data_IF_157081849855
#
_entry.id   IF_157081849855
#
_cell.length_a   1.000
_cell.length_b   1.000
_cell.length_c   1.000
_cell.angle_alpha   90.00
_cell.angle_beta   90.00
_cell.angle_gamma   90.00
#
_symmetry.space_group_name_H-M   'P 1'
#
loop_
_entity.id
_entity.type
_entity.pdbx_description
1 polymer ?
#
# COMPACT_ATOMS: atom_id res chain seq x y z
N UNK A 1 -13.10 -15.40 34.96
CA UNK A 1 -13.25 -16.71 34.38
C UNK A 1 -12.08 -16.64 33.18
N UNK A 2 -10.96 -17.54 33.45
CA UNK A 2 -9.95 -17.31 31.89
C UNK A 2 -10.47 -17.86 30.51
N UNK A 3 -10.75 -16.69 29.95
CA UNK A 3 -11.71 -16.81 28.38
C UNK A 3 -10.40 -17.25 27.88
N UNK A 4 -10.27 -18.10 27.33
CA UNK A 4 -9.24 -18.93 26.04
C UNK A 4 -9.44 -18.29 24.63
N UNK A 5 -8.16 -17.70 24.59
CA UNK A 5 -8.08 -17.13 23.12
C UNK A 5 -7.41 -18.30 21.90
N UNK A 6 -8.18 -18.02 20.89
CA UNK A 6 -7.74 -19.24 19.57
C UNK A 6 -7.29 -18.61 18.04
N UNK A 7 -6.90 -19.68 17.47
CA UNK A 7 -6.91 -19.11 15.96
C UNK A 7 -7.03 -19.90 15.30
N UNK A 8 -7.13 -19.27 13.73
CA UNK A 8 -7.51 -20.37 12.31
C UNK A 8 -6.61 -19.71 11.40
N UNK A 9 -6.18 -20.81 10.70
CA UNK A 9 -5.52 -19.96 9.75
C UNK A 9 -6.47 -20.28 7.95
N UNK A 10 -6.58 -19.54 7.48
CA UNK A 10 -7.04 -19.45 6.44
C UNK A 10 -5.81 -19.56 5.32
N UNK A 11 -6.73 -20.51 3.86
CA UNK A 11 -5.93 -20.10 2.97
C UNK A 11 -6.58 -19.66 1.92
N UNK A 12 -7.92 -19.54 2.00
CA UNK A 12 -8.62 -19.06 0.58
C UNK A 12 -9.96 -17.96 1.35
N UNK A 13 -9.77 -16.95 0.94
CA UNK A 13 -10.92 -15.70 1.58
C UNK A 13 -12.34 -16.16 1.15
N UNK A 14 -12.93 -17.67 0.57
CA UNK A 14 -13.66 -18.02 0.44
C UNK A 14 -14.36 -18.89 1.75
N UNK A 15 -13.15 -19.18 2.50
CA UNK A 15 -13.25 -19.94 3.56
C UNK A 15 -13.50 -19.18 5.07
N UNK A 16 -13.50 -18.21 4.98
CA UNK A 16 -13.37 -16.78 5.74
C UNK A 16 -15.43 -16.75 6.65
N UNK A 17 -15.37 -16.51 7.83
CA UNK A 17 -16.39 -16.52 8.41
C UNK A 17 -17.24 -15.42 7.98
N UNK A 18 -18.18 -15.70 7.91
CA UNK A 18 -19.13 -14.44 7.58
C UNK A 18 -19.48 -13.26 8.07
N UNK A 19 -19.17 -13.57 9.66
CA UNK A 19 -18.89 -12.11 10.46
C UNK A 19 -17.49 -11.67 10.13
N UNK A 20 -16.48 -12.06 9.68
CA UNK A 20 -15.01 -11.30 8.90
C UNK A 20 -15.51 -10.10 8.69
N UNK A 21 -16.62 -9.41 8.11
CA UNK A 21 -16.84 -8.30 7.23
C UNK A 21 -17.14 -7.17 8.28
N UNK A 22 -18.06 -7.85 9.41
CA UNK A 22 -18.55 -7.27 10.70
C UNK A 22 -16.93 -6.33 11.70
N UNK A 23 -16.20 -7.00 11.62
CA UNK A 23 -14.54 -6.23 12.12
C UNK A 23 -14.16 -5.70 11.12
N UNK A 24 -14.32 -5.75 9.36
CA UNK A 24 -13.50 -4.86 8.55
C UNK A 24 -14.40 -3.90 8.30
N UNK A 25 -15.02 -3.81 8.82
CA UNK A 25 -16.39 -2.53 8.73
C UNK A 25 -16.15 -1.37 8.47
N UNK A 26 -14.96 -0.76 9.40
CA UNK A 26 -14.19 0.46 8.97
C UNK A 26 -12.44 0.70 8.31
N UNK A 27 -12.35 -0.80 7.98
CA UNK A 27 -11.47 -0.87 7.00
C UNK A 27 -11.80 -1.23 5.13
N UNK A 28 -11.86 -0.98 4.58
CA UNK A 28 -12.23 -2.13 2.89
C UNK A 28 -11.00 -2.94 2.63
N UNK A 29 -10.23 -2.90 2.88
CA UNK A 29 -8.67 -3.41 2.60
C UNK A 29 -8.71 -4.73 3.52
N UNK A 30 -9.37 -5.17 5.07
CA UNK A 30 -9.66 -6.13 4.99
C UNK A 30 -10.83 -6.99 5.20
N UNK A 31 -11.82 -6.43 3.80
CA UNK A 31 -13.03 -6.96 3.65
C UNK A 31 -12.90 -8.47 2.80
N UNK A 32 -13.92 -9.25 3.20
CA UNK A 32 -13.49 -10.48 2.30
C UNK A 32 -13.25 -10.35 0.76
N UNK A 33 -14.38 -9.12 0.17
CA UNK A 33 -13.61 -9.04 -1.36
C UNK A 33 -12.73 -8.31 -1.38
N UNK A 34 -12.43 -7.49 -0.83
CA UNK A 34 -10.62 -7.12 -0.82
C UNK A 34 -9.79 -8.27 -0.88
N UNK A 35 -10.53 -9.52 0.00
CA UNK A 35 -8.71 -10.37 0.60
C UNK A 35 -9.41 -11.35 -1.14
N UNK A 36 -10.49 -11.45 -1.88
CA UNK A 36 -10.50 -12.24 -2.37
C UNK A 36 -10.43 -11.51 -3.81
N UNK A 37 -9.82 -10.42 -4.06
CA UNK A 37 -8.80 -9.70 -5.07
C UNK A 37 -7.63 -9.66 -4.96
N UNK A 38 -6.72 -10.05 -3.50
CA UNK A 38 -5.77 -10.32 -2.99
C UNK A 38 -5.62 -11.65 -3.46
N UNK A 39 -6.15 -12.69 -3.74
CA UNK A 39 -6.41 -13.84 -3.64
C UNK A 39 -6.20 -13.85 -5.04
N UNK A 40 -6.88 -13.71 -6.39
CA UNK A 40 -7.37 -13.80 -7.55
C UNK A 40 -6.67 -13.01 -8.42
N UNK A 41 -6.02 -11.98 -7.89
CA UNK A 41 -5.01 -11.45 -8.74
C UNK A 41 -3.77 -10.73 -8.16
N UNK A 42 -3.68 -11.48 -7.35
CA UNK A 42 -2.22 -11.69 -6.52
C UNK A 42 -1.05 -11.34 -7.33
N UNK A 43 0.22 -10.32 -7.26
CA UNK A 43 1.55 -10.57 -8.15
C UNK A 43 1.82 -12.18 -8.09
N UNK A 44 2.60 -12.65 -9.28
CA UNK A 44 3.29 -14.44 -8.78
C UNK A 44 4.00 -14.64 -8.10
N UNK A 45 5.03 -13.92 -7.57
CA UNK A 45 5.26 -14.10 -6.36
C UNK A 45 5.08 -13.69 -4.67
N UNK A 46 3.68 -13.55 -4.77
CA UNK A 46 3.01 -13.17 -3.49
C UNK A 46 1.83 -13.97 -3.14
N UNK A 47 1.86 -14.67 -2.18
CA UNK A 47 0.37 -15.58 -1.54
C UNK A 47 0.02 -15.25 -0.43
N UNK A 48 -1.19 -14.84 -0.68
CA UNK A 48 -1.71 -14.42 0.96
C UNK A 48 -2.59 -15.36 2.16
N UNK A 49 -2.51 -15.36 2.81
CA UNK A 49 -3.28 -15.88 4.44
C UNK A 49 -4.03 -15.29 5.26
N UNK A 50 -5.17 -15.74 5.52
CA UNK A 50 -5.68 -15.02 6.40
C UNK A 50 -5.70 -15.50 8.14
N UNK A 51 -5.83 -14.97 9.03
CA UNK A 51 -5.74 -15.10 10.37
C UNK A 51 -7.11 -14.40 11.09
N UNK A 52 -8.32 -15.81 11.45
CA UNK A 52 -9.02 -15.29 12.36
C UNK A 52 -8.28 -15.30 13.78
N UNK A 53 -8.83 -14.49 14.72
CA UNK A 53 -9.02 -14.59 16.51
C UNK A 53 -9.57 -14.79 17.06
N UNK A 54 -10.34 -15.65 18.24
CA UNK A 54 -11.20 -16.20 18.48
C UNK A 54 -11.08 -16.21 20.39
N UNK A 55 -12.42 -15.56 21.11
CA UNK A 55 -12.25 -15.59 22.30
C UNK A 55 -13.30 -16.73 22.14
N UNK A 56 -13.04 -18.19 22.87
CA UNK A 56 -13.73 -18.73 22.46
C UNK A 56 -14.33 -19.03 21.27
N UNK A 57 -15.30 -19.25 20.67
CA UNK A 57 -16.06 -19.28 19.47
C UNK A 57 -16.15 -17.90 18.77
N UNK A 58 -16.36 -17.11 19.58
CA UNK A 58 -16.31 -15.61 18.77
C UNK A 58 -15.23 -15.16 18.01
N UNK A 59 -14.97 -14.68 16.72
CA UNK A 59 -14.12 -13.88 15.69
C UNK A 59 -14.01 -12.75 16.77
N UNK A 60 -12.75 -12.50 17.29
CA UNK A 60 -12.56 -11.09 17.67
C UNK A 60 -11.12 -10.30 17.53
N UNK A 61 -10.45 -10.79 16.03
CA UNK A 61 -9.20 -9.98 15.43
C UNK A 61 -9.61 -10.80 13.92
N UNK A 62 -9.09 -10.00 13.05
CA UNK A 62 -8.99 -10.31 11.98
C UNK A 62 -7.54 -10.10 11.04
N UNK A 63 -6.85 -10.67 10.55
CA UNK A 63 -5.42 -10.40 10.24
C UNK A 63 -5.27 -11.14 9.00
N UNK A 64 -4.35 -9.72 7.98
CA UNK A 64 -4.12 -10.15 6.81
C UNK A 64 -2.28 -10.53 6.74
N UNK A 65 -2.17 -11.88 6.15
CA UNK A 65 -0.96 -11.49 5.72
C UNK A 65 -0.30 -11.73 4.52
N UNK A 66 1.08 -11.30 4.05
CA UNK A 66 1.05 -11.80 2.78
C UNK A 66 2.82 -12.58 2.65
N UNK A 67 2.71 -13.54 2.28
CA UNK A 67 4.25 -14.13 1.42
C UNK A 67 5.01 -13.84 0.67
N UNK A 68 6.10 -12.96 0.55
CA UNK A 68 6.43 -12.72 -0.93
C UNK A 68 7.86 -13.72 -1.22
N UNK A 69 8.26 -14.09 -2.17
CA UNK A 69 9.24 -14.64 -3.07
C UNK A 69 10.18 -13.59 -3.70
N UNK A 70 10.90 -13.21 -3.24
CA UNK A 70 11.96 -12.25 -4.01
C UNK A 70 12.89 -12.81 -5.07
N UNK A 71 13.35 -13.57 -4.81
CA UNK A 71 14.01 -14.79 -5.61
C UNK A 71 14.09 -14.56 -7.69
N UNK A 72 13.02 -13.79 -7.96
CA UNK A 72 11.93 -13.80 -8.80
C UNK A 72 12.15 -12.24 -9.08
N UNK A 73 12.41 -11.15 -8.25
CA UNK A 73 12.98 -10.19 -8.92
C UNK A 73 13.69 -9.60 -9.94
N UNK A 74 13.07 -9.33 -11.26
CA UNK A 74 13.67 -8.60 -12.46
C UNK A 74 14.31 -7.41 -12.32
N UNK A 75 14.14 -6.67 -11.30
CA UNK A 75 13.87 -4.81 -11.11
C UNK A 75 15.15 -4.68 -9.56
N UNK A 76 15.86 -4.95 -8.56
CA UNK A 76 17.09 -3.73 -8.17
C UNK A 76 17.22 -2.86 -9.20
N UNK A 77 16.68 -1.73 -9.38
CA UNK A 77 17.55 -0.56 -10.44
C UNK A 77 18.69 -0.68 -11.11
N UNK A 78 19.07 -0.99 -12.33
CA UNK A 78 20.14 -1.05 -12.90
C UNK A 78 20.94 0.02 -12.54
N UNK A 79 20.69 1.29 -11.62
CA UNK A 79 21.42 2.66 -11.70
C UNK A 79 22.57 2.17 -10.56
N UNK A 80 23.71 1.26 -10.07
CA UNK A 80 24.64 1.27 -10.01
C UNK A 80 25.65 0.18 -10.21
N UNK A 81 26.25 -0.42 -10.79
CA UNK A 81 27.21 -1.40 -11.23
C UNK A 81 28.16 -1.38 -10.45
N UNK A 82 27.98 -1.26 -9.01
CA UNK A 82 29.45 -1.07 -8.19
C UNK A 82 29.22 -2.49 -7.21
N UNK A 83 30.28 -2.87 -6.96
CA UNK A 83 30.59 -4.26 -6.39
C UNK A 83 29.42 -4.08 -4.81
N UNK A 84 29.38 -3.15 -4.17
CA UNK A 84 28.35 -3.03 -3.30
C UNK A 84 26.84 -3.45 -3.86
N UNK A 85 26.35 -3.06 -4.87
CA UNK A 85 24.96 -3.64 -5.56
C UNK A 85 25.04 -5.17 -5.48
N UNK A 86 26.19 -5.69 -6.39
CA UNK A 86 26.52 -7.11 -6.61
C UNK A 86 26.51 -8.22 -4.72
N UNK A 87 27.23 -7.23 -4.13
CA UNK A 87 26.45 -7.98 -2.45
C UNK A 87 25.90 -7.45 -2.10
N UNK A 88 25.05 -6.77 -1.94
CA UNK A 88 23.83 -6.07 -1.35
C UNK A 88 21.95 -7.55 -2.41
N UNK A 89 22.58 -7.53 -3.48
CA UNK A 89 22.04 -8.44 -4.53
C UNK A 89 21.91 -10.06 -3.76
N UNK A 90 23.58 -10.45 -3.48
CA UNK A 90 23.88 -12.17 -3.11
C UNK A 90 22.94 -11.89 -1.44
N UNK A 91 22.87 -10.73 -1.16
CA UNK A 91 22.86 -11.16 0.50
C UNK A 91 21.20 -11.13 0.70
N UNK A 92 20.23 -10.10 -0.44
CA UNK A 92 18.64 -10.01 -0.63
C UNK A 92 18.46 -11.37 -1.09
N UNK A 93 18.98 -12.16 -1.78
CA UNK A 93 18.97 -13.27 -2.80
C UNK A 93 18.63 -14.22 -1.67
N UNK A 94 19.88 -14.76 -1.24
CA UNK A 94 20.08 -15.88 -0.09
C UNK A 94 19.87 -15.45 1.71
N UNK A 95 19.52 -14.40 2.14
CA UNK A 95 19.01 -14.54 3.35
C UNK A 95 18.01 -13.33 3.63
N UNK A 96 17.23 -12.89 2.32
CA UNK A 96 15.66 -12.07 2.54
C UNK A 96 15.04 -12.03 1.37
N UNK A 97 15.24 -13.18 0.58
CA UNK A 97 14.27 -13.50 -0.36
C UNK A 97 12.63 -13.97 -0.11
N UNK A 98 13.02 -14.51 1.16
CA UNK A 98 11.67 -14.55 1.51
C UNK A 98 11.09 -13.99 2.37
N UNK A 99 10.07 -13.15 2.62
CA UNK A 99 9.19 -12.22 3.40
C UNK A 99 7.61 -12.45 3.88
N UNK A 100 7.98 -12.50 4.64
CA UNK A 100 6.21 -12.80 5.47
C UNK A 100 6.01 -11.46 6.06
N UNK A 101 4.88 -10.99 5.26
CA UNK A 101 4.42 -9.54 5.86
C UNK A 101 3.05 -9.93 6.52
N UNK A 102 2.94 -9.08 7.79
CA UNK A 102 1.71 -9.27 8.59
C UNK A 102 1.36 -7.85 8.11
N UNK A 103 0.63 -7.65 7.09
CA UNK A 103 -0.10 -6.42 7.01
C UNK A 103 -0.19 -6.65 5.25
N UNK A 104 -0.98 -5.43 4.48
CA UNK A 104 -0.17 -5.16 3.14
C UNK A 104 0.73 -4.72 2.26
N UNK A 105 1.66 -5.45 1.73
CA UNK A 105 2.61 -4.83 1.00
C UNK A 105 2.36 -3.69 -0.06
N UNK A 106 1.09 -4.23 -0.92
CA UNK A 106 0.86 -3.53 -1.94
C UNK A 106 0.35 -1.80 -1.43
N UNK A 107 -0.02 -1.54 -0.28
CA UNK A 107 -0.79 -0.48 0.49
C UNK A 107 0.51 -0.06 1.50
N UNK A 108 0.11 1.37 1.90
CA UNK A 108 0.80 1.96 3.01
C UNK A 108 -0.60 2.73 4.19
N UNK A 109 -0.27 2.35 5.29
CA UNK A 109 -0.62 2.58 6.33
C UNK A 109 -1.25 1.22 7.18
N UNK A 110 -2.28 1.11 8.22
CA UNK A 110 -2.20 -0.08 9.01
C UNK A 110 -3.07 -0.51 8.55
N UNK A 111 -2.80 -1.84 7.85
CA UNK A 111 -3.69 -2.60 7.23
C UNK A 111 -3.52 -4.12 7.64
N UNK A 112 -3.30 -4.22 8.26
CA UNK A 112 -2.37 -5.82 9.00
C UNK A 112 -3.74 -6.56 9.78
N UNK A 113 -4.04 -6.04 10.67
CA UNK A 113 -5.26 -6.33 11.52
C UNK A 113 -6.20 -5.48 11.75
N UNK A 114 -7.99 -5.78 12.47
CA UNK A 114 -8.20 -5.21 13.15
C UNK A 114 -8.54 -6.07 14.28
N UNK A 115 -9.18 -5.40 15.38
CA UNK A 115 -9.33 -6.32 17.03
C UNK A 115 -10.77 -5.69 17.19
N UNK A 116 -11.70 -7.01 18.08
CA UNK A 116 -13.11 -5.74 18.70
C UNK A 116 -12.58 -4.69 19.52
N UNK A 117 -13.12 -4.02 19.71
CA UNK A 117 -13.01 -2.89 20.48
C UNK A 117 -12.79 -2.75 22.25
N UNK A 118 -13.68 -3.86 22.51
CA UNK A 118 -14.25 -4.48 23.73
C UNK A 118 -12.97 -5.47 24.26
N UNK A 119 -11.92 -5.83 23.72
CA UNK A 119 -11.15 -7.19 24.15
C UNK A 119 -9.91 -6.76 24.59
N UNK A 120 -8.99 -7.66 25.51
CA UNK A 120 -7.90 -7.30 25.84
C UNK A 120 -7.14 -7.08 24.74
N UNK A 121 -6.85 -5.82 24.25
CA UNK A 121 -6.04 -6.05 23.17
C UNK A 121 -4.26 -6.56 23.03
N UNK A 122 -3.77 -6.71 24.18
CA UNK A 122 -2.60 -7.84 24.85
C UNK A 122 -2.93 -8.80 24.59
N UNK A 123 -3.91 -9.44 24.68
CA UNK A 123 -4.44 -11.06 24.61
C UNK A 123 -4.40 -11.57 23.37
N UNK A 124 -4.98 -10.50 22.83
CA UNK A 124 -5.26 -10.94 20.77
C UNK A 124 -3.94 -10.58 20.04
N UNK A 125 -2.54 -9.66 20.86
CA UNK A 125 -1.49 -9.60 20.24
C UNK A 125 -0.44 -10.64 20.45
N UNK A 126 -0.95 -11.04 21.59
CA UNK A 126 -0.43 -12.60 21.86
C UNK A 126 -0.46 -14.10 21.25
N UNK A 127 -1.91 -13.97 20.70
CA UNK A 127 -2.57 -14.96 19.66
C UNK A 127 -1.96 -14.61 18.50
N UNK A 128 -2.03 -13.25 17.89
CA UNK A 128 -1.41 -12.72 17.07
C UNK A 128 -0.09 -13.75 16.75
N UNK A 129 1.24 -13.69 17.52
CA UNK A 129 1.96 -13.99 17.48
C UNK A 129 2.43 -15.13 17.43
N UNK A 130 1.51 -16.58 18.19
CA UNK A 130 1.45 -17.62 18.21
C UNK A 130 1.00 -17.90 16.84
N UNK A 131 -0.04 -17.41 16.33
CA UNK A 131 -0.86 -17.69 14.59
C UNK A 131 0.21 -17.22 13.90
N UNK A 132 1.20 -16.36 13.74
CA UNK A 132 2.76 -15.92 12.64
C UNK A 132 3.40 -17.23 13.03
N UNK A 133 4.06 -17.71 14.36
CA UNK A 133 4.73 -18.57 14.79
C UNK A 133 3.83 -19.88 13.71
N UNK A 134 2.57 -20.19 14.16
CA UNK A 134 2.11 -21.17 13.40
C UNK A 134 2.23 -21.06 12.11
N UNK A 135 1.89 -20.23 11.59
CA UNK A 135 1.99 -20.13 10.07
C UNK A 135 3.74 -20.72 9.13
N UNK A 136 4.50 -19.51 10.05
CA UNK A 136 5.90 -19.77 9.85
C UNK A 136 6.13 -21.44 9.71
N UNK A 137 5.47 -22.17 10.76
CA UNK A 137 6.11 -24.11 10.72
C UNK A 137 4.93 -24.15 9.52
N UNK A 138 4.04 -23.89 9.02
CA UNK A 138 3.25 -24.23 7.89
C UNK A 138 4.28 -24.24 6.43
N UNK A 139 4.35 -23.07 6.84
CA UNK A 139 5.17 -22.42 5.49
C UNK A 139 6.44 -23.40 5.30
N UNK A 140 6.93 -23.50 6.07
CA UNK A 140 8.10 -24.48 6.22
C UNK A 140 8.12 -26.49 5.89
N UNK A 141 6.96 -26.80 6.12
CA UNK A 141 6.33 -27.98 5.79
C UNK A 141 6.02 -28.19 4.35
N UNK A 142 5.55 -27.16 4.14
CA UNK A 142 5.44 -26.87 2.58
C UNK A 142 6.70 -26.35 1.69
N UNK A 143 7.94 -26.56 2.00
CA UNK A 143 8.95 -26.25 1.23
C UNK A 143 9.33 -24.59 1.26
N UNK A 144 8.79 -23.89 1.48
CA UNK A 144 8.98 -22.46 1.98
C UNK A 144 9.34 -21.56 3.34
N UNK A 145 10.35 -21.67 3.07
CA UNK A 145 10.89 -21.11 4.58
C UNK A 145 10.96 -19.50 4.90
N UNK A 146 10.22 -18.90 5.47
CA UNK A 146 10.26 -17.81 5.67
C UNK A 146 11.89 -17.22 6.50
N UNK A 147 12.33 -16.03 5.67
CA UNK A 147 13.95 -15.82 6.25
C UNK A 147 13.69 -14.58 6.90
N UNK A 148 12.72 -13.38 6.58
CA UNK A 148 12.61 -12.28 7.45
C UNK A 148 10.73 -12.21 7.74
N UNK A 149 10.46 -11.81 9.08
CA UNK A 149 9.32 -11.47 9.16
C UNK A 149 8.97 -9.92 9.22
N UNK A 150 8.08 -9.42 8.71
CA UNK A 150 7.78 -7.69 8.92
C UNK A 150 5.88 -7.49 9.30
N UNK A 151 6.57 -6.70 10.22
CA UNK A 151 5.21 -6.35 10.99
C UNK A 151 5.12 -4.55 10.37
N UNK A 152 4.42 -4.29 9.49
CA UNK A 152 4.37 -2.47 8.95
C UNK A 152 3.77 -2.00 8.97
N UNK A 153 3.84 -0.57 8.78
CA UNK A 153 3.14 0.69 8.37
C UNK A 153 1.92 1.13 9.59
N UNK A 154 2.73 1.08 10.69
CA UNK A 154 1.72 1.65 12.17
C UNK A 154 2.34 2.78 12.07
N UNK A 155 1.60 3.71 12.68
CA UNK A 155 2.00 4.94 13.84
C UNK A 155 2.80 4.67 14.91
N UNK A 156 3.42 5.72 15.33
CA UNK A 156 3.90 5.50 16.98
C UNK A 156 3.21 4.52 17.92
N UNK A 157 2.03 5.20 17.86
CA UNK A 157 0.71 5.06 19.14
C UNK A 157 0.36 3.23 18.62
N UNK A 158 0.60 3.21 17.40
CA UNK A 158 -0.51 2.17 17.08
C UNK A 158 0.86 0.70 16.97
N UNK A 159 2.20 1.37 16.87
CA UNK A 159 3.17 0.20 17.59
C UNK A 159 3.82 -0.12 18.50
N UNK A 160 3.05 0.23 19.62
CA UNK A 160 3.67 0.47 21.14
C UNK A 160 3.56 -0.86 21.78
N UNK A 161 2.14 -1.09 21.30
CA UNK A 161 1.69 -2.67 22.07
C UNK A 161 2.20 -4.10 21.28
N UNK A 162 2.39 -3.69 19.77
CA UNK A 162 3.01 -4.67 19.34
C UNK A 162 4.68 -4.84 19.82
N UNK A 163 5.09 -3.68 20.35
CA UNK A 163 6.95 -4.21 20.45
C UNK A 163 6.75 -4.31 22.01
N UNK A 164 5.92 -4.19 22.82
CA UNK A 164 5.59 -5.12 23.80
C UNK A 164 5.85 -6.47 23.93
N UNK A 165 4.77 -6.96 22.86
CA UNK A 165 5.02 -8.28 22.67
C UNK A 165 6.19 -8.95 21.64
N UNK A 166 6.12 -8.34 20.78
CA UNK A 166 7.70 -8.54 19.90
C UNK A 166 9.23 -8.25 20.13
N UNK A 167 9.23 -8.25 21.51
CA UNK A 167 10.86 -7.92 22.22
C UNK A 167 12.07 -8.03 21.46
N UNK A 168 11.87 -9.55 20.50
CA UNK A 168 13.49 -9.91 19.86
C UNK A 168 13.05 -8.97 18.01
N UNK A 169 11.69 -8.32 17.73
CA UNK A 169 11.66 -7.66 16.58
C UNK A 169 12.66 -6.20 16.68
N UNK A 170 13.49 -5.79 15.56
CA UNK A 170 13.76 -4.48 15.56
C UNK A 170 12.87 -3.73 14.83
N UNK A 171 12.32 -2.47 15.33
CA UNK A 171 11.87 -1.19 15.32
C UNK A 171 12.68 -0.76 14.06
N UNK A 172 12.18 -0.41 13.11
CA UNK A 172 12.69 0.44 11.84
C UNK A 172 11.40 1.64 11.53
N UNK A 173 11.63 2.54 10.88
CA UNK A 173 10.86 3.63 10.34
C UNK A 173 11.21 2.95 8.64
N UNK A 174 9.76 3.53 8.16
CA UNK A 174 9.93 3.58 6.46
C UNK A 174 9.68 4.34 6.31
N UNK A 175 10.42 4.91 4.75
CA UNK A 175 8.79 6.47 3.86
C UNK A 175 8.08 6.87 4.37
N UNK A 176 7.37 8.24 4.73
CA UNK A 176 6.39 8.75 5.30
C UNK A 176 5.18 7.86 4.60
N UNK A 177 3.82 8.08 5.01
CA UNK A 177 2.78 8.10 4.23
C UNK A 177 2.35 9.91 3.88
N UNK A 178 1.93 9.76 2.80
CA UNK A 178 1.93 11.38 2.75
C UNK A 178 -0.01 11.10 2.52
N UNK A 179 -0.54 12.19 3.10
CA UNK A 179 -1.73 12.33 3.71
C UNK A 179 -1.71 14.07 3.26
N UNK A 180 -2.89 13.97 2.53
CA UNK A 180 -4.21 14.92 2.70
C UNK A 180 -4.88 15.14 3.00
N UNK A 181 -4.89 15.73 4.36
CA UNK A 181 -6.06 16.80 5.57
C UNK A 181 -6.95 17.31 4.75
N UNK A 182 -8.61 17.15 3.76
CA UNK A 182 -9.36 18.40 3.28
C UNK A 182 -9.92 18.88 4.67
N UNK A 183 -9.73 20.40 4.43
CA UNK A 183 -10.73 21.00 5.71
C UNK A 183 -12.49 20.85 5.63
N UNK A 184 -13.00 20.81 6.79
CA UNK A 184 -14.20 20.47 6.51
C UNK A 184 -15.13 21.24 6.20
N UNK A 185 -14.48 22.54 5.73
CA UNK A 185 -15.12 24.08 5.20
C UNK A 185 -15.09 23.50 3.92
N UNK A 186 -14.36 22.90 3.06
CA UNK A 186 -14.19 22.92 1.48
C UNK A 186 -14.98 21.95 0.67
N UNK A 187 -15.47 22.30 -0.14
CA UNK A 187 -17.33 22.23 -0.61
C UNK A 187 -16.43 21.62 -2.00
N UNK A 188 -15.59 22.24 -2.97
CA UNK A 188 -15.46 22.91 -4.01
C UNK A 188 -13.65 22.68 -4.57
N UNK A 189 -13.34 22.83 -6.03
CA UNK A 189 -12.41 22.64 -6.32
C UNK A 189 -11.57 24.27 -5.90
N UNK A 190 -12.66 24.83 -6.02
CA UNK A 190 -12.25 26.52 -5.99
C UNK A 190 -11.86 26.71 -4.35
N UNK A 191 -12.51 26.16 -3.67
CA UNK A 191 -11.75 26.21 -2.04
C UNK A 191 -10.05 26.13 -2.03
N UNK A 192 -9.67 24.65 -2.94
CA UNK A 192 -8.31 24.36 -2.74
C UNK A 192 -7.70 25.39 -3.75
N UNK A 193 -8.06 26.25 -4.19
CA UNK A 193 -7.55 26.97 -5.49
C UNK A 193 -7.49 28.14 -4.64
N UNK A 194 -8.08 28.42 -3.81
CA UNK A 194 -8.14 29.84 -2.93
C UNK A 194 -7.15 29.82 -1.99
N UNK A 195 -7.09 28.83 -1.31
CA UNK A 195 -6.22 28.25 0.05
C UNK A 195 -4.41 28.32 -0.55
N UNK A 196 -4.20 28.28 -1.94
CA UNK A 196 -2.50 27.66 -2.34
C UNK A 196 -2.49 29.65 -2.38
N UNK A 197 -1.04 29.38 -2.17
CA UNK A 197 -0.46 30.95 -2.45
C UNK A 197 0.02 31.01 -3.43
N UNK A 198 -0.11 32.08 -4.29
CA UNK A 198 0.80 33.17 -5.08
C UNK A 198 1.23 31.52 -5.95
N UNK A 199 1.88 31.54 -5.54
CA UNK A 199 3.28 30.16 -6.65
C UNK A 199 2.84 29.21 -6.85
N UNK A 200 1.65 28.45 -5.82
CA UNK A 200 1.14 27.31 -6.19
C UNK A 200 0.05 27.28 -6.68
N UNK A 201 -0.47 28.66 -7.04
CA UNK A 201 -1.72 28.93 -7.54
C UNK A 201 -1.48 28.93 -9.62
N UNK A 202 0.14 29.43 -9.75
CA UNK A 202 0.61 29.82 -10.85
C UNK A 202 0.87 28.62 -11.42
N UNK A 203 1.19 27.74 -10.47
CA UNK A 203 1.35 26.12 -11.00
C UNK A 203 0.86 25.50 -10.61
N UNK A 204 -0.63 25.65 -10.19
CA UNK A 204 -1.48 24.62 -10.56
C UNK A 204 -2.42 25.02 -11.96
N UNK A 205 -2.50 26.55 -12.46
CA UNK A 205 -3.15 27.24 -13.70
C UNK A 205 -2.23 26.74 -14.97
N UNK A 206 -0.83 26.28 -14.72
CA UNK A 206 0.07 26.20 -15.58
C UNK A 206 0.00 24.81 -16.18
N UNK A 207 -0.28 23.86 -15.02
CA UNK A 207 -0.65 22.39 -15.25
C UNK A 207 -1.66 22.38 -15.98
N UNK A 208 -3.09 22.83 -15.63
CA UNK A 208 -4.32 22.49 -16.15
C UNK A 208 -4.06 23.26 -17.60
N UNK A 209 -3.35 24.35 -17.68
CA UNK A 209 -3.16 24.79 -19.23
C UNK A 209 -2.47 23.69 -19.88
N UNK A 210 -1.30 23.40 -19.31
CA UNK A 210 -0.82 22.07 -20.36
C UNK A 210 -1.38 20.87 -20.40
N UNK A 211 -2.59 20.38 -19.51
CA UNK A 211 -2.95 19.42 -20.15
C UNK A 211 -4.36 19.90 -20.98
N UNK A 212 -4.30 21.00 -21.60
CA UNK A 212 -5.17 20.53 -22.67
C UNK A 212 -5.01 19.90 -23.53
N UNK A 213 -6.35 19.72 -24.11
CA UNK A 213 -6.57 18.75 -25.08
C UNK A 213 -6.73 17.14 -24.37
N UNK A 214 -6.52 17.20 -22.98
CA UNK A 214 -6.37 15.77 -22.62
C UNK A 214 -8.15 16.10 -21.76
N UNK A 215 -8.70 14.54 -22.61
CA UNK A 215 -9.77 14.08 -21.49
C UNK A 215 -9.45 13.56 -20.74
N UNK A 216 -10.01 13.52 -19.80
CA UNK A 216 -9.93 12.56 -18.21
C UNK A 216 -11.52 11.61 -18.29
N UNK A 217 -11.65 10.66 -18.38
CA UNK A 217 -13.02 9.63 -18.26
C UNK A 217 -12.98 8.58 -17.79
N UNK A 218 -13.72 8.22 -16.51
CA UNK A 218 -13.97 7.09 -15.57
C UNK A 218 -14.54 6.37 -16.32
N UNK A 219 -13.72 5.44 -16.21
CA UNK A 219 -13.50 3.79 -16.96
C UNK A 219 -14.38 3.13 -16.06
N UNK A 220 -15.74 2.63 -16.89
CA UNK A 220 -16.28 1.43 -16.42
C UNK A 220 -15.65 -0.10 -16.66
N UNK A 221 -16.09 -1.31 -16.08
CA UNK A 221 -15.10 -2.29 -16.21
C UNK A 221 -15.14 -2.59 -17.37
N UNK A 222 -16.28 -2.80 -18.50
CA UNK A 222 -16.08 -3.15 -20.10
C UNK A 222 -14.70 -2.27 -20.71
N UNK A 223 -14.76 -0.84 -19.97
CA UNK A 223 -13.77 -0.03 -20.47
C UNK A 223 -12.40 -0.65 -19.90
N UNK A 224 -12.49 -0.95 -19.24
CA UNK A 224 -11.31 -1.19 -18.03
C UNK A 224 -10.76 -2.44 -18.92
N UNK A 225 -11.85 -3.67 -18.91
CA UNK A 225 -11.43 -5.01 -20.07
C UNK A 225 -10.62 -4.47 -21.34
N UNK A 226 -11.59 -3.63 -22.26
CA UNK A 226 -10.89 -3.01 -23.44
C UNK A 226 -9.75 -2.56 -23.25
N UNK A 227 -9.58 -2.02 -22.36
CA UNK A 227 -8.04 -1.04 -22.52
C UNK A 227 -6.77 -2.12 -21.50
N UNK A 228 -7.14 -3.13 -21.19
CA UNK A 228 -5.99 -4.05 -20.06
C UNK A 228 -5.09 -3.72 -20.46
N UNK A 229 -4.60 -4.35 -21.66
CA UNK A 229 -3.08 -4.55 -21.74
C UNK A 229 -2.62 -3.19 -22.14
N UNK A 230 -3.12 -2.21 -22.18
CA UNK A 230 -2.62 -0.50 -22.42
C UNK A 230 -2.51 -0.35 -20.90
N UNK A 231 -3.38 -0.51 -19.93
CA UNK A 231 -3.35 -0.11 -18.42
C UNK A 231 -2.23 -0.79 -17.83
N UNK A 232 -1.68 -1.84 -18.01
CA UNK A 232 -0.97 -2.87 -17.57
C UNK A 232 0.56 -2.35 -18.09
N UNK A 233 1.19 -1.55 -19.43
CA UNK A 233 1.69 -1.29 -19.86
C UNK A 233 2.22 -0.12 -19.12
N UNK A 234 1.10 0.41 -18.98
CA UNK A 234 1.40 2.24 -18.50
C UNK A 234 1.61 1.88 -17.07
N UNK A 235 1.14 0.68 -16.26
CA UNK A 235 1.19 0.75 -14.86
C UNK A 235 2.73 0.22 -15.27
N UNK A 236 3.01 -1.19 -15.85
CA UNK A 236 4.64 -1.48 -15.63
C UNK A 236 5.93 -0.77 -16.04
N UNK A 237 5.56 0.55 -16.96
CA UNK A 237 6.48 1.35 -17.07
C UNK A 237 6.96 2.40 -15.34
N UNK A 238 5.75 2.66 -15.18
CA UNK A 238 6.24 3.16 -13.42
C UNK A 238 6.00 2.65 -12.65
N UNK A 239 6.38 0.96 -12.90
CA UNK A 239 6.20 0.00 -11.60
C UNK A 239 7.70 -0.21 -11.67
N UNK A 240 8.13 -0.57 -12.97
CA UNK A 240 9.73 -0.70 -13.22
C UNK A 240 10.76 0.34 -12.95
N UNK A 241 10.40 1.11 -13.25
CA UNK A 241 11.03 2.79 -13.22
C UNK A 241 11.36 2.96 -11.21
N UNK A 242 10.56 2.54 -10.68
CA UNK A 242 10.41 2.78 -9.49
C UNK A 242 12.08 2.46 -8.58
N UNK A 243 12.56 3.20 -7.67
CA UNK A 243 13.81 2.76 -7.05
C UNK A 243 13.64 1.55 -5.85
N UNK A 244 12.42 0.94 -5.76
CA UNK A 244 12.45 -0.49 -4.92
C UNK A 244 10.97 -0.89 -5.40
N UNK A 245 10.62 -2.09 -6.09
CA UNK A 245 9.51 -2.74 -6.17
C UNK A 245 9.82 -4.39 -5.61
N UNK A 246 8.80 -4.67 -5.36
CA UNK A 246 8.88 -6.01 -4.71
C UNK A 246 8.24 -7.11 -5.63
N UNK A 247 6.74 -6.47 -6.30
CA UNK A 247 6.36 -7.63 -7.07
C UNK A 247 5.89 -6.57 -8.26
N UNK A 248 5.14 -6.97 -9.21
CA UNK A 248 4.51 -6.90 -10.25
C UNK A 248 3.19 -6.90 -10.04
N UNK A 249 2.45 -5.92 -10.45
CA UNK A 249 0.49 -6.76 -10.26
C UNK A 249 0.32 -7.56 -11.65
N UNK A 250 -0.52 -8.34 -11.41
CA UNK A 250 -1.18 -9.24 -12.34
C UNK A 250 -1.85 -8.37 -13.52
N UNK A 251 -1.51 -9.05 -15.14
CA UNK A 251 -2.66 -8.10 -16.08
C UNK A 251 -4.10 -7.57 -15.52
N UNK A 252 -5.13 -9.03 -15.00
CA UNK A 252 -6.14 -8.54 -14.94
C UNK A 252 -6.21 -8.00 -13.64
N UNK A 253 -5.21 -7.60 -12.83
CA UNK A 253 -5.61 -6.72 -11.51
C UNK A 253 -6.63 -6.02 -11.78
N UNK A 254 -6.76 -4.83 -12.42
CA UNK A 254 -7.29 -3.43 -12.22
C UNK A 254 -9.08 -3.73 -12.44
N UNK A 255 -9.04 -4.92 -14.17
CA UNK A 255 -10.33 -5.37 -14.45
C UNK A 255 -10.90 -6.17 -13.21
N UNK A 256 -10.09 -7.20 -12.46
CA UNK A 256 -10.67 -7.91 -11.23
C UNK A 256 -11.49 -7.62 -10.15
N UNK A 257 -10.62 -6.03 -9.76
CA UNK A 257 -10.01 -5.34 -8.67
C UNK A 257 -11.86 -4.52 -9.35
N UNK A 258 -12.43 -3.79 -10.37
CA UNK A 258 -13.42 -3.28 -10.48
C UNK A 258 -14.52 -4.25 -10.49
N UNK A 259 -14.46 -5.65 -10.56
CA UNK A 259 -15.36 -6.49 -11.16
C UNK A 259 -15.87 -6.96 -9.61
N UNK A 260 -15.12 -7.01 -8.43
CA UNK A 260 -14.92 -7.27 -7.41
C UNK A 260 -15.47 -6.15 -6.37
N UNK A 261 -14.96 -5.09 -6.57
CA UNK A 261 -14.90 -3.94 -5.72
C UNK A 261 -15.80 -2.71 -5.79
N UNK A 262 -16.41 -3.10 -7.63
CA UNK A 262 -17.80 -2.42 -8.45
C UNK A 262 -17.37 -0.84 -7.84
N UNK A 263 -18.03 0.02 -7.08
CA UNK A 263 -18.18 1.28 -7.11
C UNK A 263 -16.90 1.98 -5.82
N UNK A 264 -16.73 1.41 -5.03
CA UNK A 264 -15.50 1.34 -3.98
C UNK A 264 -14.53 1.34 -4.91
N UNK A 265 -13.83 0.66 -6.10
CA UNK A 265 -12.77 0.92 -6.84
C UNK A 265 -13.40 1.76 -7.82
N UNK A 266 -12.90 3.27 -8.31
CA UNK A 266 -12.36 3.83 -9.14
C UNK A 266 -11.51 3.75 -10.50
N UNK A 267 -11.84 3.87 -11.30
CA UNK A 267 -10.30 4.22 -12.30
C UNK A 267 -10.52 5.10 -13.15
N UNK A 268 -9.51 6.10 -13.62
CA UNK A 268 -9.47 7.44 -14.12
C UNK A 268 -9.00 7.11 -15.30
N UNK A 269 -9.46 6.94 -16.83
CA UNK A 269 -7.93 7.14 -18.16
C UNK A 269 -7.67 8.57 -18.34
N UNK A 270 -7.10 8.87 -19.11
CA UNK A 270 -6.96 10.22 -19.25
C UNK A 270 -6.37 9.90 -21.19
N UNK A 271 -7.13 10.63 -21.79
CA UNK A 271 -6.77 10.37 -23.59
C UNK A 271 -6.62 11.37 -24.18
N UNK A 272 -5.36 11.69 -24.78
CA UNK A 272 -4.88 12.35 -25.87
C UNK A 272 -4.94 11.80 -27.42
N UNK A 273 -5.86 12.53 -28.35
CA UNK A 273 -6.04 11.99 -29.78
C UNK A 273 -6.49 10.31 -29.86
N UNK A 274 -7.62 10.35 -28.83
CA UNK A 274 -8.27 9.05 -28.49
C UNK A 274 -7.47 8.04 -27.82
N UNK A 275 -5.84 8.31 -27.77
CA UNK A 275 -5.18 7.12 -27.54
C UNK A 275 -5.21 7.50 -25.67
N UNK A 276 -5.33 6.48 -25.11
CA UNK A 276 -4.95 5.84 -23.46
C UNK A 276 -3.55 6.40 -23.11
N UNK A 277 -3.14 8.06 -22.93
CA UNK A 277 -1.75 8.40 -22.44
C UNK A 277 -1.38 7.75 -20.86
N UNK A 278 -2.39 7.58 -19.69
CA UNK A 278 -2.57 7.46 -18.41
C UNK A 278 -3.73 7.17 -17.89
N UNK A 279 -3.61 7.07 -16.74
CA UNK A 279 -4.60 6.09 -15.75
C UNK A 279 -4.39 6.35 -14.26
N UNK A 280 -5.00 6.98 -12.92
CA UNK A 280 -5.19 6.78 -12.14
C UNK A 280 -5.72 5.81 -10.94
N UNK A 281 -6.09 5.23 -10.22
CA UNK A 281 -6.99 4.76 -9.24
C UNK A 281 -6.76 5.03 -8.24
N UNK A 282 -8.50 5.45 -7.64
CA UNK A 282 -8.75 5.56 -6.02
C UNK A 282 -9.56 4.34 -5.77
N UNK A 283 -9.58 4.75 -4.16
CA UNK A 283 -10.31 3.04 -3.42
C UNK A 283 -10.93 4.27 -2.15
N UNK A 284 -12.18 4.02 -2.17
CA UNK A 284 -13.33 4.22 -1.25
C UNK A 284 -12.75 3.59 0.24
N UNK A 285 -12.64 4.00 1.25
CA UNK A 285 -12.13 3.35 2.77
C UNK A 285 -12.89 4.15 3.97
N UNK A 286 -14.16 4.40 3.93
CA UNK A 286 -15.05 4.99 4.79
C UNK A 286 -15.47 6.33 4.03
N UNK A 287 -14.46 7.26 5.10
CA UNK A 287 -14.56 8.93 4.70
C UNK A 287 -13.05 9.15 4.45
N UNK A 288 -12.17 8.25 4.09
CA UNK A 288 -11.06 8.29 3.35
C UNK A 288 -10.87 7.97 1.88
N UNK A 289 -10.14 8.70 1.57
CA UNK A 289 -9.78 8.14 -0.20
C UNK A 289 -8.21 7.50 -0.43
N UNK A 290 -8.25 6.62 -0.45
CA UNK A 290 -6.82 5.82 -0.85
C UNK A 290 -6.28 5.81 -2.05
N UNK A 291 -5.18 6.75 -2.58
CA UNK A 291 -4.76 6.55 -4.05
C UNK A 291 -4.14 4.75 -4.18
N UNK A 292 -4.35 4.87 -5.42
CA UNK A 292 -3.51 3.17 -6.10
C UNK A 292 -2.72 2.79 -6.45
N UNK A 293 -2.80 2.32 -7.47
CA UNK A 293 -1.61 2.49 -8.33
C UNK A 293 -2.30 3.45 -9.95
N UNK A 294 -1.09 4.22 -10.42
CA UNK A 294 -1.21 4.74 -11.38
C UNK A 294 -0.31 4.10 -12.45
N UNK A 295 -0.57 4.59 -13.34
CA UNK A 295 0.13 4.47 -14.74
C UNK A 295 0.41 5.76 -16.04
N UNK A 296 1.58 5.86 -16.76
CA UNK A 296 1.50 7.12 -17.74
C UNK A 296 2.84 7.10 -18.84
N UNK A 297 2.20 7.36 -20.25
CA UNK A 297 3.01 7.42 -20.77
C UNK A 297 4.13 8.58 -20.98
N UNK A 298 5.28 8.41 -20.65
CA UNK A 298 6.50 9.06 -19.93
C UNK A 298 6.72 10.13 -20.93
N UNK A 299 6.66 9.88 -22.54
CA UNK A 299 6.94 10.97 -23.50
C UNK A 299 5.97 12.07 -23.45
N UNK A 300 4.76 12.28 -22.70
CA UNK A 300 3.78 13.53 -23.01
C UNK A 300 3.63 13.56 -21.53
N UNK A 301 4.34 13.14 -20.50
CA UNK A 301 3.95 13.27 -18.78
C UNK A 301 4.76 14.72 -18.43
N UNK A 302 6.18 14.97 -18.96
CA UNK A 302 6.95 15.96 -18.64
C UNK A 302 6.39 17.05 -19.13
N UNK A 303 5.39 17.11 -20.26
CA UNK A 303 5.21 18.28 -21.35
C UNK A 303 3.58 18.28 -20.88
N UNK A 304 2.72 17.76 -20.37
CA UNK A 304 1.71 17.44 -20.03
C UNK A 304 1.09 18.06 -18.58
N UNK A 305 2.58 17.61 -18.13
CA UNK A 305 2.41 17.74 -16.40
C UNK A 305 0.78 16.89 -15.73
N UNK A 306 1.24 15.22 -16.83
CA UNK A 306 -0.24 14.72 -16.48
C UNK A 306 -0.01 14.13 -14.76
N UNK A 307 1.38 13.60 -14.31
CA UNK A 307 1.01 13.06 -13.47
C UNK A 307 0.63 14.07 -11.88
N UNK A 308 0.99 15.45 -11.95
CA UNK A 308 0.55 16.26 -11.39
C UNK A 308 -1.03 17.19 -11.56
N UNK A 309 -1.50 17.01 -13.17
CA UNK A 309 -2.79 17.13 -12.69
C UNK A 309 -3.90 15.82 -12.16
N UNK A 310 -3.48 14.73 -12.29
CA UNK A 310 -3.66 13.41 -11.51
C UNK A 310 -4.39 13.94 -10.07
N UNK A 311 -2.88 14.23 -9.32
CA UNK A 311 -2.94 14.53 -8.29
C UNK A 311 -4.04 15.87 -7.88
N UNK A 312 -3.99 16.93 -8.73
CA UNK A 312 -5.30 17.65 -8.51
C UNK A 312 -6.90 17.40 -9.13
N UNK A 313 -7.04 16.60 -9.95
CA UNK A 313 -8.01 15.69 -10.16
C UNK A 313 -8.33 14.25 -9.10
N UNK A 314 -7.40 14.36 -8.60
CA UNK A 314 -7.59 13.14 -7.12
C UNK A 314 -8.14 14.16 -5.85
N UNK A 315 -7.85 15.13 -5.68
CA UNK A 315 -8.09 16.25 -4.51
C UNK A 315 -9.59 16.71 -4.95
N UNK A 316 -9.66 16.99 -6.31
CA UNK A 316 -10.82 17.95 -6.42
C UNK A 316 -12.16 16.86 -6.51
N UNK A 317 -11.73 15.70 -6.86
CA UNK A 317 -13.08 14.59 -6.82
C UNK A 317 -13.42 14.48 -4.90
N UNK A 318 -12.08 14.06 -4.49
CA UNK A 318 -11.99 13.53 -2.96
C UNK A 318 -13.07 15.20 -2.05
N UNK A 319 -12.44 16.29 -2.38
CA UNK A 319 -13.50 17.56 -1.68
C UNK A 319 -14.77 17.48 -2.09
N UNK A 320 -15.34 17.58 -3.59
CA UNK A 320 -16.45 16.97 -4.23
C UNK A 320 -17.08 16.38 -3.46
N UNK A 321 -16.59 14.90 -3.17
CA UNK A 321 -17.24 14.03 -2.55
C UNK A 321 -17.51 14.07 -1.23
N UNK A 322 -16.47 15.01 -0.10
CA UNK A 322 -16.98 14.99 1.17
C UNK A 322 -15.80 14.28 2.04
N UNK A 323 -14.78 13.06 1.15
CA UNK A 323 -13.51 12.88 1.82
C UNK A 323 -12.93 13.39 2.68
N UNK A 324 -12.71 13.15 4.29
CA UNK A 324 -11.92 13.58 5.36
C UNK A 324 -10.47 13.47 4.98
N UNK A 325 -10.18 13.08 4.02
CA UNK A 325 -8.61 13.06 3.81
C UNK A 325 -8.26 11.91 2.68
N UNK A 326 -7.16 12.28 2.00
CA UNK A 326 -6.89 11.59 0.87
C UNK A 326 -5.01 10.95 1.13
N UNK A 327 -5.06 9.48 1.28
CA UNK A 327 -3.66 8.66 1.01
C UNK A 327 -3.05 8.68 -0.25
N UNK A 328 -2.24 9.47 -0.11
CA UNK A 328 -1.14 9.26 -1.53
C UNK A 328 -0.10 8.76 -1.43
N UNK A 329 -0.10 7.66 -0.20
CA UNK A 329 1.13 6.69 0.00
C UNK A 329 2.37 7.31 0.06
N UNK A 330 3.21 6.25 -0.21
CA UNK A 330 5.15 6.56 -0.27
C UNK A 330 5.17 6.98 -1.98
N UNK A 331 6.56 7.62 -1.84
CA UNK A 331 6.99 7.61 -2.98
C UNK A 331 6.75 8.95 -3.30
N UNK A 332 7.28 9.87 -4.45
CA UNK A 332 7.16 11.19 -5.29
C UNK A 332 6.51 11.93 -3.99
N UNK A 333 7.65 12.41 -3.08
CA UNK A 333 7.78 12.95 -1.43
C UNK A 333 7.14 14.27 -2.20
N UNK A 334 8.07 14.94 -2.63
CA UNK A 334 8.10 16.28 -2.93
C UNK A 334 6.80 16.89 -4.00
N UNK A 335 6.54 16.36 -4.88
CA UNK A 335 5.57 16.76 -5.62
C UNK A 335 4.21 16.65 -4.64
N UNK A 336 4.15 15.24 -4.02
CA UNK A 336 3.18 14.88 -3.56
C UNK A 336 2.75 15.91 -2.26
N UNK A 337 3.65 16.92 -2.00
CA UNK A 337 4.09 17.80 -0.90
C UNK A 337 3.53 19.07 -1.28
N UNK A 338 3.85 19.84 -2.75
CA UNK A 338 3.61 20.56 -3.54
C UNK A 338 1.97 20.50 -3.75
N UNK A 339 1.14 20.15 -3.63
CA UNK A 339 -0.18 19.43 -3.56
C UNK A 339 -0.98 20.02 -1.97
N UNK A 340 -0.35 19.83 -1.05
CA UNK A 340 -0.53 19.65 0.03
C UNK A 340 -0.43 18.72 0.94
N UNK A 341 -0.41 17.31 0.66
CA UNK A 341 0.03 16.23 1.75
C UNK A 341 0.94 16.73 2.35
N UNK A 342 0.86 16.06 3.33
CA UNK A 342 2.15 16.34 4.70
C UNK A 342 2.57 14.60 5.09
N UNK A 343 3.75 14.17 5.37
CA UNK A 343 4.48 13.30 5.23
C UNK A 343 4.10 12.98 6.98
N UNK A 344 3.42 11.69 6.83
CA UNK A 344 2.74 11.03 8.17
C UNK A 344 3.90 9.63 8.57
N UNK A 345 4.88 10.13 9.81
CA UNK A 345 5.99 8.91 10.09
C UNK A 345 5.02 7.54 10.29
N UNK A 346 5.81 6.45 9.55
CA UNK A 346 5.45 4.83 9.53
C UNK A 346 6.38 4.40 10.46
N UNK A 347 6.12 3.14 11.35
CA UNK A 347 7.11 2.32 11.76
C UNK A 347 6.44 0.76 11.56
N UNK A 348 7.54 0.26 11.74
CA UNK A 348 7.48 -1.54 11.73
C UNK A 348 8.71 -2.04 12.38
N UNK A 349 8.21 -3.54 12.39
CA UNK A 349 8.85 -4.36 13.42
C UNK A 349 9.20 -5.62 12.51
N UNK A 350 10.90 -5.74 12.58
CA UNK A 350 11.69 -7.01 11.64
C UNK A 350 12.01 -7.88 12.59
N UNK A 351 12.15 -8.77 12.27
CA UNK A 351 12.76 -10.16 12.27
C UNK A 351 13.25 -11.26 11.75
N UNK A 352 14.59 -11.51 11.85
CA UNK A 352 15.05 -12.52 10.53
C UNK A 352 15.22 -13.51 11.29
N UNK A 353 14.79 -14.98 10.55
CA UNK A 353 15.00 -16.26 11.39
C UNK A 353 16.06 -17.01 11.80
N UNK A 354 17.31 -16.48 10.86
CA UNK A 354 18.61 -16.44 11.71
C UNK A 354 19.09 -15.72 12.99
N UNK A 355 18.67 -16.20 14.24
CA UNK A 355 19.79 -15.76 15.07
C UNK A 355 20.68 -14.55 15.14
N UNK A 356 21.84 -14.82 14.44
CA UNK A 356 23.41 -14.20 13.99
C UNK A 356 22.75 -13.07 13.00
N UNK A 357 22.31 -13.01 12.10
CA UNK A 357 21.73 -12.15 11.07
C UNK A 357 20.93 -10.94 12.02
N UNK A 358 19.50 -11.54 12.99
CA UNK A 358 18.80 -10.75 13.63
C UNK A 358 19.67 -10.01 14.63
N UNK A 359 20.47 -10.23 15.28
CA UNK A 359 21.11 -9.82 16.19
C UNK A 359 22.08 -8.54 15.46
N UNK A 360 22.59 -8.59 14.20
CA UNK A 360 23.23 -7.87 13.50
C UNK A 360 22.18 -6.64 12.90
N UNK A 361 20.41 -7.15 12.86
CA UNK A 361 19.53 -6.37 12.54
C UNK A 361 19.62 -5.12 11.64
N UNK A 362 20.08 -4.15 12.52
CA UNK A 362 19.87 -2.99 13.10
C UNK A 362 21.11 -2.35 12.09
N UNK A 363 22.04 -3.25 12.32
CA UNK A 363 23.36 -2.42 10.83
C UNK A 363 23.35 -2.58 9.81
N UNK A 364 22.60 -3.99 9.38
CA UNK A 364 22.13 -3.87 7.70
C UNK A 364 21.23 -3.03 7.36
N UNK A 365 20.13 -2.83 8.63
CA UNK A 365 19.10 -2.11 7.63
C UNK A 365 20.01 -0.35 7.60
N UNK A 366 20.38 -0.15 8.50
CA UNK A 366 20.85 1.12 8.62
C UNK A 366 22.06 1.62 7.53
N UNK A 367 22.71 0.05 7.14
CA UNK A 367 23.54 0.66 5.70
C UNK A 367 22.67 0.26 4.29
N UNK A 368 21.63 -0.43 4.21
CA UNK A 368 20.75 -0.85 3.34
C UNK A 368 19.71 0.25 3.33
N UNK A 369 19.21 0.99 3.70
CA UNK A 369 18.17 2.03 3.82
C UNK A 369 18.62 3.31 2.97
N UNK A 370 18.25 3.48 1.87
CA UNK A 370 18.35 4.61 1.23
C UNK A 370 17.95 5.75 1.66
N UNK A 371 19.41 6.73 1.65
CA UNK A 371 18.92 8.04 2.26
C UNK A 371 18.27 9.05 1.43
N UNK A 372 16.74 8.85 1.02
CA UNK A 372 15.96 10.25 0.45
C UNK A 372 16.41 11.41 1.20
N UNK A 373 16.84 12.51 -0.31
CA UNK A 373 16.68 13.65 0.79
C UNK A 373 15.74 13.75 -0.25
N UNK A 374 14.71 14.86 0.68
CA UNK A 374 13.64 15.44 -0.18
C UNK A 374 13.17 16.48 0.67
N UNK A 375 12.80 17.77 -0.29
CA UNK A 375 12.57 18.92 0.62
C UNK A 375 10.86 18.62 0.31
N UNK A 376 10.39 19.15 1.77
CA UNK A 376 8.92 19.08 1.85
C UNK A 376 8.25 20.57 1.50
N UNK A 377 7.30 20.70 0.64
CA UNK A 377 6.68 22.54 0.16
C UNK A 377 5.62 22.17 1.04
N UNK A 378 5.20 23.79 1.27
CA UNK A 378 3.78 23.80 1.69
C UNK A 378 3.31 24.84 0.74
N UNK A 379 2.00 24.11 -0.02
CA UNK A 379 1.68 25.20 -0.92
C UNK A 379 0.22 26.13 -0.71
N UNK A 380 0.12 26.13 0.99
CA UNK A 380 -0.71 26.86 1.14
C UNK A 380 -0.24 28.60 1.61
N UNK A 381 -1.27 29.38 2.20
CA UNK A 381 -1.33 30.60 3.11
C UNK A 381 -1.02 30.45 4.11
#
# INVERSE_FOLDING_TARGET
MNTTYSFQIYKSASLLPVEWNLLAADNIFLTREYLEVLENSSPVNMTCHFIGIFEEEKLIGIVLTQFLFAEKLESFGERDKCLKTSVRNFALKNFASHVLFIGNNMLTGQNAFVFDKNIKQSKAIKTLHKAINQLKKDLKESGKKVHITSIKDFTAKEIEPLQAEFKNNYTFSTQPNMIFEIPKNWETEQDYIDALSKKYRDQYKRARKKSDGILKQKMFLDDIKKYEDVIYDLYFHVAKNAPFNTFFLARNHFSFFKEIMGENFLLYGYFLDEKLIGFNTLIKNGDVMDTYFLGYDESVQREKMLYLNMLYDMIAYSIKKGFREIVFARTALEIKSSVGAKPVKMYGLITHSNALINHNISRFFNYLEPKTEWQERNPFK
#
